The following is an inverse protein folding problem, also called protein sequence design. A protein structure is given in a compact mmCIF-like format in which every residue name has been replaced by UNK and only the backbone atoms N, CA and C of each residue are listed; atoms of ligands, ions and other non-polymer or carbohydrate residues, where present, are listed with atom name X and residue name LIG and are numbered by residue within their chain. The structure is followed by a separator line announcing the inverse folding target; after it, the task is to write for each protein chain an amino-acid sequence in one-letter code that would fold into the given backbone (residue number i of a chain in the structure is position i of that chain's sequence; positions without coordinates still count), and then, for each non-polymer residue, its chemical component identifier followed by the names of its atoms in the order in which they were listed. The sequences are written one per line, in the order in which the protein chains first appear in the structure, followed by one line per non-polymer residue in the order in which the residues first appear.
data_IF_293477455702
#
_entry.id   IF_293477455702
#
_cell.length_a   1.000
_cell.length_b   1.000
_cell.length_c   1.000
_cell.angle_alpha   90.00
_cell.angle_beta   90.00
_cell.angle_gamma   90.00
#
_symmetry.space_group_name_H-M   'P 1'
#
loop_
_entity.id
_entity.type
_entity.pdbx_description
1 polymer ?
#
# COMPACT_ATOMS: atom_id res chain seq x y z
N UNK A 1 22.45 36.60 12.47
CA UNK A 1 21.74 35.08 12.70
C UNK A 1 20.69 35.10 12.53
N UNK A 2 20.09 34.16 12.21
CA UNK A 2 18.32 34.10 11.91
C UNK A 2 17.71 33.76 13.34
N UNK A 3 16.57 33.43 12.97
CA UNK A 3 15.58 33.73 14.11
C UNK A 3 15.40 31.86 14.47
N UNK A 4 15.51 32.18 16.34
CA UNK A 4 15.78 31.17 16.90
C UNK A 4 14.88 29.70 16.62
N UNK A 5 15.61 28.93 16.64
CA UNK A 5 14.35 27.29 16.60
C UNK A 5 13.19 27.38 17.32
N UNK A 6 12.97 27.72 18.93
CA UNK A 6 12.12 27.77 19.25
C UNK A 6 10.66 28.43 19.11
N UNK A 7 11.42 29.69 18.41
CA UNK A 7 10.29 30.70 17.68
C UNK A 7 9.78 30.41 16.75
N UNK A 8 9.79 29.12 15.96
CA UNK A 8 9.00 28.79 14.94
C UNK A 8 7.52 27.96 14.74
N UNK A 9 6.96 28.42 14.39
CA UNK A 9 5.36 28.06 13.89
C UNK A 9 5.61 26.60 13.92
N UNK A 10 4.96 25.84 14.93
CA UNK A 10 4.79 23.91 14.42
C UNK A 10 3.23 23.63 14.94
N UNK A 11 3.14 22.97 14.15
CA UNK A 11 1.96 21.95 14.27
C UNK A 11 1.81 20.89 15.93
N UNK A 12 0.30 20.91 16.28
CA UNK A 12 -0.29 21.70 16.26
C UNK A 12 -0.59 22.70 16.72
N UNK A 13 -0.11 23.83 17.33
CA UNK A 13 -0.61 24.81 18.05
C UNK A 13 -0.62 26.23 17.27
N UNK A 14 0.06 26.12 15.59
CA UNK A 14 -0.04 26.60 15.06
C UNK A 14 -1.40 26.77 14.21
N UNK A 15 -2.18 25.93 14.12
CA UNK A 15 -3.21 24.99 13.31
C UNK A 15 -4.35 25.51 14.30
N UNK A 16 -4.19 25.76 15.52
CA UNK A 16 -5.10 26.36 16.51
C UNK A 16 -5.58 27.68 16.16
N UNK A 17 -4.40 28.75 15.96
CA UNK A 17 -4.47 30.24 15.54
C UNK A 17 -5.38 30.08 14.30
N UNK A 18 -5.13 29.72 13.03
CA UNK A 18 -6.09 30.05 12.00
C UNK A 18 -7.64 29.47 12.09
N UNK A 19 -8.15 28.70 13.24
CA UNK A 19 -9.57 28.12 13.36
C UNK A 19 -9.98 29.39 14.15
N UNK A 20 -9.28 30.15 14.76
CA UNK A 20 -10.25 31.39 15.40
C UNK A 20 -10.30 32.61 14.51
N UNK A 21 -9.51 32.81 13.34
CA UNK A 21 -10.19 33.78 12.29
C UNK A 21 -10.74 33.31 11.14
N UNK A 22 -12.50 33.31 11.36
CA UNK A 22 -13.05 32.99 10.15
C UNK A 22 -12.79 33.79 9.14
N UNK A 23 -12.10 34.18 8.50
CA UNK A 23 -11.51 35.32 7.30
C UNK A 23 -12.75 34.93 6.06
N UNK A 24 -13.76 35.06 5.73
CA UNK A 24 -14.60 35.34 4.37
C UNK A 24 -13.50 35.52 3.72
N UNK A 25 -12.92 34.87 2.93
CA UNK A 25 -12.53 34.89 1.63
C UNK A 25 -13.69 35.79 0.27
N UNK A 26 -13.79 36.69 0.32
CA UNK A 26 -14.33 37.29 -0.20
C UNK A 26 -13.42 37.77 -1.91
N UNK A 27 -13.12 36.63 -2.99
CA UNK A 27 -12.78 36.82 -4.17
C UNK A 27 -13.22 36.55 -5.58
N UNK A 28 -13.34 36.96 -6.51
CA UNK A 28 -14.31 36.21 -7.55
C UNK A 28 -13.78 35.44 -8.31
N UNK A 29 -12.18 34.68 -8.71
CA UNK A 29 -11.84 34.61 -9.89
C UNK A 29 -10.40 33.67 -8.88
N UNK A 30 -11.09 32.60 -8.67
CA UNK A 30 -9.68 31.01 -8.68
C UNK A 30 -10.73 30.37 -7.35
N UNK A 31 -11.70 29.33 -7.82
CA UNK A 31 -12.25 28.45 -7.04
C UNK A 31 -11.00 27.08 -6.70
N UNK A 32 -10.09 27.63 -5.60
CA UNK A 32 -9.86 27.18 -4.54
C UNK A 32 -10.81 26.27 -3.88
N UNK A 33 -11.34 24.80 -4.36
CA UNK A 33 -12.41 24.60 -3.06
C UNK A 33 -11.80 24.68 -1.23
N UNK A 34 -12.88 25.31 -0.32
CA UNK A 34 -12.04 25.30 0.88
C UNK A 34 -11.66 23.99 1.04
N UNK A 35 -10.41 24.24 2.01
CA UNK A 35 -10.01 23.34 2.18
C UNK A 35 -10.67 22.44 3.48
N UNK A 36 -11.54 21.21 3.33
CA UNK A 36 -12.43 20.62 4.39
C UNK A 36 -12.36 20.79 5.74
N UNK A 37 -13.37 21.39 6.47
CA UNK A 37 -12.75 20.83 8.01
C UNK A 37 -12.03 19.08 8.47
N UNK A 38 -11.30 19.02 9.16
CA UNK A 38 -10.46 18.07 9.42
C UNK A 38 -11.45 16.29 9.81
N UNK A 39 -12.92 16.61 9.21
CA UNK A 39 -13.64 15.70 9.31
C UNK A 39 -13.88 14.83 8.03
N UNK A 40 -13.07 14.97 7.25
CA UNK A 40 -13.40 14.03 6.04
C UNK A 40 -13.45 12.86 7.01
N UNK A 41 -14.65 11.99 6.51
CA UNK A 41 -14.85 10.63 7.49
C UNK A 41 -13.37 9.80 6.72
N UNK A 42 -12.44 9.26 7.66
CA UNK A 42 -11.19 8.52 8.16
C UNK A 42 -12.10 7.31 6.91
N UNK A 43 -11.22 7.00 5.94
CA UNK A 43 -11.82 6.10 4.95
C UNK A 43 -12.33 6.19 3.85
N UNK A 44 -13.04 7.46 3.76
CA UNK A 44 -14.05 7.79 2.39
C UNK A 44 -12.85 8.26 1.21
N UNK A 45 -12.78 7.51 0.52
CA UNK A 45 -12.13 7.81 -0.88
C UNK A 45 -12.59 8.46 -1.58
N UNK A 46 -11.85 9.75 -1.83
CA UNK A 46 -12.12 11.33 -2.28
C UNK A 46 -12.75 10.74 -3.83
N UNK A 47 -13.47 11.12 -4.00
CA UNK A 47 -14.40 11.03 -5.92
C UNK A 47 -13.80 11.86 -6.75
N UNK A 48 -12.95 11.95 -7.76
CA UNK A 48 -12.68 13.03 -8.67
C UNK A 48 -13.58 13.83 -9.21
N UNK A 49 -13.09 14.89 -9.14
CA UNK A 49 -13.48 16.46 -9.33
C UNK A 49 -13.50 16.07 -10.77
N UNK A 50 -14.59 15.61 -11.74
CA UNK A 50 -14.51 15.46 -13.14
C UNK A 50 -14.67 13.92 -13.52
N UNK A 51 -15.53 14.18 -15.01
CA UNK A 51 -16.36 12.56 -15.82
C UNK A 51 -15.17 12.12 -15.91
N UNK A 52 -14.18 11.85 -15.66
CA UNK A 52 -12.86 11.38 -16.18
C UNK A 52 -12.74 9.31 -15.80
N UNK A 53 -13.97 8.95 -16.27
CA UNK A 53 -14.29 7.29 -16.15
C UNK A 53 -13.24 6.58 -16.55
N UNK A 54 -11.78 6.68 -16.99
CA UNK A 54 -10.69 5.84 -17.38
C UNK A 54 -10.46 5.82 -16.67
N UNK A 55 -9.61 4.13 -17.00
CA UNK A 55 -9.78 2.87 -15.61
C UNK A 55 -8.07 3.37 -15.43
N UNK A 56 -7.18 3.95 -16.32
CA UNK A 56 -6.29 4.68 -16.16
C UNK A 56 -6.03 5.19 -14.97
N UNK A 57 -6.74 6.42 -14.25
CA UNK A 57 -6.93 7.26 -13.37
C UNK A 57 -7.24 6.06 -11.71
N UNK A 58 -6.68 5.29 -12.06
CA UNK A 58 -7.35 4.08 -10.61
C UNK A 58 -6.18 2.99 -10.29
N UNK A 59 -6.14 2.77 -9.18
CA UNK A 59 -4.88 1.54 -8.93
C UNK A 59 -5.96 0.55 -9.34
N UNK A 60 -4.64 -0.45 -9.89
CA UNK A 60 -5.13 -2.11 -10.32
C UNK A 60 -5.61 -2.91 -8.69
N UNK A 61 -6.12 -3.15 -8.48
CA UNK A 61 -6.57 -3.94 -7.42
C UNK A 61 -6.80 -4.72 -7.64
N UNK A 62 -5.49 -6.06 -6.57
CA UNK A 62 -6.05 -7.15 -6.86
C UNK A 62 -7.48 -8.05 -7.16
N UNK A 63 -8.27 -7.97 -6.16
CA UNK A 63 -9.80 -8.25 -6.14
C UNK A 63 -11.08 -7.45 -7.15
N UNK A 64 -10.46 -6.58 -7.77
CA UNK A 64 -10.91 -5.99 -9.01
C UNK A 64 -10.94 -6.38 -9.98
N UNK A 65 -12.08 -6.67 -11.23
CA UNK A 65 -11.56 -7.21 -12.40
C UNK A 65 -11.60 -5.83 -13.52
N UNK A 66 -10.22 -6.01 -14.13
CA UNK A 66 -10.20 -4.96 -15.35
C UNK A 66 -11.18 -4.52 -15.81
N UNK A 67 -12.21 -3.36 -15.88
CA UNK A 67 -12.88 -3.21 -16.67
C UNK A 67 -13.16 -3.28 -18.40
N UNK A 68 -11.34 -2.94 -19.20
CA UNK A 68 -10.72 -2.69 -20.16
C UNK A 68 -10.50 -4.47 -20.98
N UNK A 69 -10.35 -5.23 -20.24
CA UNK A 69 -9.94 -6.76 -20.49
C UNK A 69 -11.14 -7.75 -20.73
N UNK A 70 -11.59 -7.94 -21.91
CA UNK A 70 -12.38 -9.45 -22.19
C UNK A 70 -12.06 -9.96 -21.48
N UNK A 71 -10.72 -10.70 -20.79
CA UNK A 71 -10.94 -11.37 -19.01
C UNK A 71 -11.27 -10.91 -18.12
N UNK A 72 -12.51 -10.42 -17.83
CA UNK A 72 -13.01 -10.74 -17.33
C UNK A 72 -12.93 -12.14 -15.65
N UNK A 73 -12.49 -13.38 -16.39
CA UNK A 73 -12.31 -14.25 -15.82
C UNK A 73 -11.08 -14.10 -15.25
N UNK A 74 -9.84 -13.65 -15.79
CA UNK A 74 -8.38 -14.12 -15.29
C UNK A 74 -8.09 -13.06 -13.62
N UNK A 75 -8.71 -12.20 -13.82
CA UNK A 75 -8.74 -11.35 -12.80
C UNK A 75 -9.46 -11.94 -11.62
N UNK A 76 -10.77 -12.38 -11.59
CA UNK A 76 -11.43 -12.74 -10.87
C UNK A 76 -11.46 -14.27 -10.17
N UNK A 77 -10.35 -14.94 -11.23
CA UNK A 77 -10.00 -16.25 -10.74
C UNK A 77 -8.60 -15.90 -10.18
N UNK A 78 -7.60 -15.05 -10.60
CA UNK A 78 -6.35 -14.72 -9.72
C UNK A 78 -6.36 -14.72 -8.63
N UNK A 79 -7.75 -13.49 -7.89
CA UNK A 79 -7.86 -13.23 -6.55
C UNK A 79 -8.60 -14.89 -5.51
N UNK A 80 -9.69 -15.18 -6.28
CA UNK A 80 -9.83 -16.22 -5.50
C UNK A 80 -8.81 -17.36 -5.06
N UNK A 81 -8.11 -17.59 -6.31
CA UNK A 81 -6.31 -18.29 -6.12
C UNK A 81 -5.66 -17.45 -4.58
N UNK A 82 -5.46 -16.78 -5.14
CA UNK A 82 -4.84 -15.74 -3.74
C UNK A 82 -5.44 -16.11 -2.45
N UNK A 83 -6.41 -15.62 -2.42
CA UNK A 83 -7.62 -15.57 -1.12
C UNK A 83 -7.64 -17.42 -0.53
N UNK A 84 -8.01 -18.08 -1.96
CA UNK A 84 -7.20 -19.92 -1.16
C UNK A 84 -6.24 -20.46 -0.88
N UNK A 85 -4.97 -19.85 -1.28
CA UNK A 85 -3.51 -20.08 -1.14
C UNK A 85 -3.75 -19.32 0.46
N UNK A 86 -3.68 -17.91 0.86
CA UNK A 86 -3.69 -17.20 1.70
C UNK A 86 -4.67 -17.53 2.50
N UNK A 87 -5.61 -18.36 2.81
CA UNK A 87 -6.63 -18.58 3.65
C UNK A 87 -6.04 -20.09 4.20
N UNK A 88 -5.84 -20.99 3.48
CA UNK A 88 -5.21 -22.19 3.45
C UNK A 88 -4.52 -22.32 4.20
N UNK A 89 -3.46 -22.10 3.13
CA UNK A 89 -1.78 -22.14 3.63
C UNK A 89 -0.92 -21.20 4.34
N UNK A 90 -0.45 -21.82 5.64
CA UNK A 90 0.33 -20.71 6.79
C UNK A 90 1.83 -20.85 6.47
N UNK A 91 2.58 -20.17 5.91
CA UNK A 91 3.74 -20.84 5.53
C UNK A 91 4.61 -20.77 6.80
N UNK A 92 5.16 -21.65 6.85
CA UNK A 92 6.34 -22.10 8.54
C UNK A 92 7.72 -21.38 8.42
N UNK A 93 8.38 -20.86 7.01
CA UNK A 93 9.75 -20.85 7.01
C UNK A 93 9.48 -20.02 5.40
N UNK A 94 10.74 -18.88 5.23
CA UNK A 94 11.37 -18.74 4.25
C UNK A 94 11.29 -19.36 2.67
N UNK A 95 11.20 -20.43 2.80
CA UNK A 95 10.86 -21.27 1.40
C UNK A 95 9.47 -21.60 1.41
N UNK A 96 8.48 -21.70 2.44
CA UNK A 96 7.07 -22.04 2.13
C UNK A 96 6.44 -20.40 1.78
N UNK A 97 6.73 -19.23 2.23
CA UNK A 97 6.39 -18.62 2.01
C UNK A 97 6.38 -18.43 0.60
N UNK A 98 8.10 -18.31 0.01
CA UNK A 98 8.13 -18.17 -1.22
C UNK A 98 7.39 -19.12 -2.08
N UNK A 99 6.87 -20.41 -2.09
CA UNK A 99 6.49 -21.37 -2.88
C UNK A 99 5.02 -20.74 -2.70
N UNK A 100 4.33 -20.07 -1.74
CA UNK A 100 2.99 -19.49 -2.19
C UNK A 100 2.69 -18.49 -2.64
N UNK A 101 4.17 -17.53 -3.13
CA UNK A 101 4.47 -16.25 -3.39
C UNK A 101 4.22 -16.48 -4.83
N UNK A 102 4.69 -17.52 -5.34
CA UNK A 102 5.58 -18.09 -6.44
C UNK A 102 3.71 -18.53 -6.90
N UNK A 103 2.93 -18.78 -6.28
CA UNK A 103 1.80 -20.04 -6.69
C UNK A 103 1.19 -19.01 -7.51
N UNK A 104 0.84 -18.17 -7.41
CA UNK A 104 -0.18 -16.85 -8.06
C UNK A 104 0.80 -15.73 -8.69
N UNK A 105 2.14 -15.70 -8.31
CA UNK A 105 3.17 -14.95 -8.79
C UNK A 105 3.41 -15.42 -9.83
N UNK A 106 4.94 -14.46 -10.12
CA UNK A 106 5.68 -14.57 -11.39
C UNK A 106 6.84 -15.51 -10.70
N UNK A 107 6.69 -16.79 -11.73
CA UNK A 107 7.94 -17.69 -11.19
C UNK A 107 9.71 -17.42 -11.34
N UNK A 108 9.71 -16.21 -11.96
CA UNK A 108 11.05 -15.15 -11.99
C UNK A 108 11.04 -14.44 -11.15
N UNK A 109 10.46 -14.20 -10.41
CA UNK A 109 11.04 -13.61 -8.98
C UNK A 109 11.89 -14.08 -8.09
N UNK A 110 13.00 -13.56 -7.15
CA UNK A 110 13.49 -14.10 -6.45
C UNK A 110 13.50 -13.50 -5.22
N UNK A 111 13.98 -14.81 -4.72
CA UNK A 111 13.98 -14.48 -2.69
C UNK A 111 15.10 -15.08 -1.94
N UNK A 112 16.63 -14.66 -2.97
CA UNK A 112 17.69 -14.98 -2.42
C UNK A 112 17.65 -14.06 -0.83
N UNK A 113 17.24 -12.86 -0.79
CA UNK A 113 17.56 -12.06 0.53
C UNK A 113 15.97 -12.54 1.44
N UNK A 114 15.15 -12.68 0.82
CA UNK A 114 14.44 -13.29 1.83
C UNK A 114 15.19 -14.59 2.86
N UNK A 115 15.38 -15.03 1.84
CA UNK A 115 16.10 -16.63 2.85
C UNK A 115 17.48 -16.30 3.59
N UNK A 116 17.93 -15.41 3.36
CA UNK A 116 19.33 -14.45 3.75
C UNK A 116 18.93 -14.23 5.12
N UNK A 117 17.70 -13.32 5.14
CA UNK A 117 17.17 -12.35 6.09
C UNK A 117 16.78 -13.32 7.41
N UNK A 118 15.53 -14.58 7.11
CA UNK A 118 15.51 -15.39 7.82
C UNK A 118 16.50 -16.16 8.19
N UNK A 119 17.73 -16.07 7.48
CA UNK A 119 18.77 -17.31 7.82
C UNK A 119 20.02 -16.70 9.01
N UNK A 120 19.80 -15.39 8.87
CA UNK A 120 20.80 -14.45 9.92
C UNK A 120 20.04 -14.22 11.30
N UNK A 121 18.84 -14.02 11.12
CA UNK A 121 17.73 -13.59 12.25
C UNK A 121 17.94 -14.78 13.35
N UNK A 122 17.49 -14.42 14.62
CA UNK A 122 17.33 -15.35 15.76
C UNK A 122 16.53 -15.93 15.39
N UNK A 123 17.00 -17.38 15.37
CA UNK A 123 15.51 -18.39 15.40
C UNK A 123 13.98 -18.29 16.25
N UNK A 124 14.49 -18.04 17.65
CA UNK A 124 12.93 -17.60 17.88
C UNK A 124 12.07 -16.30 17.76
N UNK A 125 13.22 -15.41 17.24
CA UNK A 125 11.88 -14.41 16.67
C UNK A 125 11.37 -14.74 15.05
N UNK A 126 12.19 -15.43 14.00
CA UNK A 126 11.79 -16.11 12.71
C UNK A 126 10.61 -16.50 13.23
N UNK A 127 10.82 -17.99 14.23
CA UNK A 127 10.03 -18.69 13.94
C UNK A 127 8.27 -17.81 14.89
N UNK A 128 8.64 -17.06 15.76
CA UNK A 128 7.25 -16.07 16.35
C UNK A 128 6.90 -15.36 14.83
N UNK A 129 7.65 -15.09 13.90
CA UNK A 129 7.22 -14.17 13.11
C UNK A 129 6.21 -15.11 11.91
N UNK A 130 6.66 -16.23 11.79
CA UNK A 130 5.80 -17.17 11.16
C UNK A 130 4.67 -17.81 11.63
N UNK A 131 4.46 -18.23 12.97
CA UNK A 131 3.75 -18.69 14.22
C UNK A 131 2.33 -17.40 14.23
N UNK A 132 3.00 -16.12 14.45
CA UNK A 132 2.32 -15.32 14.86
C UNK A 132 1.97 -14.22 14.08
N UNK A 133 3.07 -13.55 13.82
CA UNK A 133 2.86 -12.06 12.70
C UNK A 133 2.29 -12.52 11.23
N UNK A 134 3.16 -13.39 10.48
CA UNK A 134 2.75 -13.81 9.13
C UNK A 134 0.98 -14.25 8.97
N UNK A 135 0.31 -15.30 10.41
CA UNK A 135 -0.84 -14.85 10.07
C UNK A 135 -1.75 -13.81 9.89
N UNK A 136 -1.34 -13.09 11.38
CA UNK A 136 -1.92 -11.40 11.13
C UNK A 136 -1.85 -10.52 10.00
N UNK A 137 -0.72 -10.75 9.30
CA UNK A 137 -0.16 -10.09 7.54
C UNK A 137 -1.23 -10.94 6.75
N UNK A 138 -1.87 -11.97 6.70
CA UNK A 138 -2.24 -12.76 5.63
C UNK A 138 -3.95 -12.33 6.14
N UNK A 139 -4.44 -12.43 7.26
CA UNK A 139 -5.89 -12.07 7.74
C UNK A 139 -5.87 -10.50 6.88
N UNK A 140 -5.32 -9.32 7.02
CA UNK A 140 -5.32 -7.73 6.88
C UNK A 140 -5.08 -8.15 5.31
N UNK A 141 -4.58 -8.40 4.56
CA UNK A 141 -4.64 -9.13 2.99
C UNK A 141 -5.52 -9.31 2.48
N UNK A 142 -6.14 -10.31 3.17
CA UNK A 142 -7.84 -10.76 3.20
C UNK A 142 -8.73 -9.91 3.51
N UNK A 143 -8.57 -8.81 3.93
CA UNK A 143 -9.40 -8.01 4.40
C UNK A 143 -9.77 -7.06 3.44
N UNK A 144 -8.92 -7.04 1.99
CA UNK A 144 -8.34 -6.07 1.12
C UNK A 144 -10.09 -5.61 0.30
N UNK A 145 -11.05 -6.79 -0.01
CA UNK A 145 -12.54 -6.19 -0.80
C UNK A 145 -13.08 -5.89 1.02
N UNK A 146 -13.06 -5.76 1.67
CA UNK A 146 -14.03 -5.15 2.89
C UNK A 146 -13.41 -3.71 3.12
N UNK A 147 -12.25 -3.19 3.24
CA UNK A 147 -11.54 -2.52 3.12
C UNK A 147 -11.70 -1.17 1.98
N UNK A 148 -11.63 -1.64 1.01
CA UNK A 148 -11.28 -0.99 -0.36
C UNK A 148 -12.29 -1.69 -1.45
N UNK A 149 -13.72 -0.77 -1.18
CA UNK A 149 -14.75 -1.38 -1.95
C UNK A 149 -15.10 -0.36 -3.18
N UNK A 150 -14.30 0.61 -2.94
CA UNK A 150 -14.62 1.52 -4.41
C UNK A 150 -13.06 1.62 -4.63
N UNK A 151 -12.56 1.98 -5.79
CA UNK A 151 -10.83 1.66 -6.93
C UNK A 151 -10.78 3.08 -6.54
N UNK A 152 -8.96 2.66 -5.50
CA UNK A 152 -8.15 4.02 -5.07
C UNK A 152 -7.75 4.86 -6.75
N UNK A 153 -7.95 5.85 -6.46
CA UNK A 153 -7.56 7.27 -7.51
C UNK A 153 -5.77 7.58 -7.29
N UNK A 154 -5.33 6.89 -9.05
CA UNK A 154 -4.07 7.60 -8.67
C UNK A 154 -3.79 9.02 -8.78
N UNK A 155 -2.67 9.37 -8.44
CA UNK A 155 -2.27 11.12 -8.01
C UNK A 155 -1.34 11.18 -9.28
N UNK A 156 -2.12 11.64 -10.15
CA UNK A 156 -1.20 12.02 -11.61
C UNK A 156 -0.58 13.28 -11.53
N UNK A 157 0.58 13.49 -12.20
CA UNK A 157 1.13 15.07 -12.53
C UNK A 157 0.28 16.11 -12.71
N UNK A 158 0.53 17.40 -12.20
CA UNK A 158 -0.49 18.38 -13.04
C UNK A 158 -1.99 18.48 -12.37
N UNK A 159 -2.49 17.19 -11.62
CA UNK A 159 -3.54 17.06 -11.13
C UNK A 159 -3.59 17.52 -9.34
N UNK A 160 -4.35 18.12 -9.09
CA UNK A 160 -5.02 18.38 -7.47
C UNK A 160 -5.67 17.25 -7.08
N UNK A 161 -5.03 16.68 -6.45
CA UNK A 161 -6.07 15.40 -5.18
C UNK A 161 -5.59 15.76 -4.08
N UNK A 162 -6.35 15.06 -3.29
CA UNK A 162 -6.31 14.18 -2.06
C UNK A 162 -6.22 12.76 -1.92
N UNK A 163 -6.17 11.96 -0.34
CA UNK A 163 -6.27 11.09 -0.78
C UNK A 163 -6.29 10.56 0.96
N UNK A 164 -7.07 9.98 1.48
CA UNK A 164 -7.61 10.18 3.10
C UNK A 164 -7.67 8.41 3.30
N UNK A 165 -6.62 7.84 3.97
CA UNK A 165 -6.66 6.29 3.53
C UNK A 165 -6.72 6.26 5.68
N UNK A 166 -7.35 5.62 6.17
CA UNK A 166 -6.89 4.79 7.65
C UNK A 166 -5.79 4.07 7.62
N UNK A 167 -5.09 3.59 8.43
CA UNK A 167 -3.67 3.29 9.11
C UNK A 167 -4.54 1.80 8.93
N UNK A 168 -5.66 1.40 8.99
CA UNK A 168 -5.50 -0.29 8.64
C UNK A 168 -6.25 -0.25 7.21
N UNK A 169 -6.30 0.45 6.57
CA UNK A 169 -6.33 0.36 5.27
C UNK A 169 -4.99 0.66 4.55
N UNK A 170 -4.30 0.98 5.20
CA UNK A 170 -2.59 1.70 5.13
C UNK A 170 -2.02 0.27 4.93
N UNK A 171 -2.22 -0.61 6.04
CA UNK A 171 -1.80 -2.10 6.68
C UNK A 171 -2.48 -2.82 5.45
N UNK A 172 -3.37 -2.49 5.47
CA UNK A 172 -4.15 -3.73 4.04
C UNK A 172 -3.31 -3.84 3.05
N UNK A 173 -2.90 -2.85 2.35
CA UNK A 173 -2.33 -2.66 0.96
C UNK A 173 -1.02 -2.59 1.06
N UNK A 174 -0.08 -2.71 2.65
CA UNK A 174 1.26 -3.25 2.25
C UNK A 174 1.40 -4.93 2.82
N UNK A 175 0.15 -5.27 3.33
CA UNK A 175 0.32 -6.83 3.89
C UNK A 175 -0.39 -7.50 2.25
N UNK A 176 -0.58 -6.83 1.18
CA UNK A 176 -1.31 -7.04 0.06
C UNK A 176 0.23 -6.78 -0.72
N UNK A 177 1.09 -6.10 -0.27
CA UNK A 177 2.52 -5.43 -1.21
C UNK A 177 3.24 -6.93 -1.08
N UNK A 178 3.47 -7.03 0.41
CA UNK A 178 4.31 -8.19 1.32
C UNK A 178 4.35 -9.47 0.72
N UNK A 179 2.63 -10.15 0.13
CA UNK A 179 2.04 -10.96 -0.39
C UNK A 179 2.65 -10.98 -2.12
N UNK A 180 3.13 -9.79 -2.58
CA UNK A 180 2.87 -9.37 -4.33
C UNK A 180 1.80 -10.01 -4.52
N UNK A 181 0.80 -9.42 -3.82
CA UNK A 181 -0.56 -9.60 -5.18
C UNK A 181 -1.38 -8.58 -5.66
N UNK A 182 -0.75 -7.41 -5.74
CA UNK A 182 -1.03 -6.67 -7.03
C UNK A 182 -0.67 -6.51 -8.40
N UNK A 183 -1.40 -6.81 -9.05
CA UNK A 183 -1.17 -7.48 -10.47
C UNK A 183 0.08 -6.63 -11.09
N UNK A 184 1.16 -6.92 -12.16
CA UNK A 184 2.24 -6.34 -12.42
C UNK A 184 1.55 -5.92 -13.33
N UNK A 185 2.26 -4.73 -13.72
CA UNK A 185 1.68 -3.87 -14.74
C UNK A 185 2.34 -3.87 -15.75
N UNK A 186 1.48 -4.13 -17.14
CA UNK A 186 1.72 -4.31 -18.28
C UNK A 186 2.82 -3.65 -18.74
N UNK A 187 4.03 -3.87 -19.72
CA UNK A 187 5.28 -2.84 -19.84
C UNK A 187 4.90 -1.71 -21.26
N UNK A 188 3.33 -2.36 -21.68
CA UNK A 188 3.15 -1.42 -23.41
C UNK A 188 1.98 -0.45 -22.24
N UNK A 189 1.80 -0.03 -20.96
CA UNK A 189 0.78 0.62 -20.53
C UNK A 189 1.51 1.74 -20.65
N UNK A 190 0.81 3.32 -21.39
CA UNK A 190 1.18 4.24 -20.92
C UNK A 190 0.90 4.92 -20.21
N UNK A 191 -0.57 4.67 -19.41
CA UNK A 191 -0.92 5.46 -18.21
C UNK A 191 -0.67 4.84 -16.85
N UNK A 192 0.72 5.33 -15.86
CA UNK A 192 1.10 5.12 -14.66
C UNK A 192 0.26 4.00 -13.80
N UNK A 193 0.79 3.02 -13.95
CA UNK A 193 0.17 2.04 -13.05
C UNK A 193 1.55 2.24 -11.82
N UNK A 194 1.15 2.33 -10.69
CA UNK A 194 1.94 2.20 -9.55
C UNK A 194 3.19 0.93 -9.41
N UNK A 195 3.68 1.02 -10.69
CA UNK A 195 4.59 0.01 -10.94
C UNK A 195 5.63 0.07 -9.59
N UNK A 196 5.99 -1.09 -8.71
CA UNK A 196 6.98 -0.93 -7.76
C UNK A 196 6.46 -1.55 -6.23
N UNK A 197 4.74 -1.49 -6.78
CA UNK A 197 4.64 -1.42 -4.91
C UNK A 197 4.20 -2.88 -3.99
N UNK A 198 4.63 -3.92 -5.01
CA UNK A 198 5.14 -5.39 -4.77
C UNK A 198 6.64 -5.49 -3.99
N UNK A 199 7.16 -6.41 -3.02
CA UNK A 199 8.10 -6.66 -2.15
C UNK A 199 9.04 -7.22 -2.96
N UNK A 200 8.31 -7.80 -4.57
CA UNK A 200 9.24 -8.69 -4.96
C UNK A 200 10.84 -8.34 -4.86
N UNK A 201 10.90 -7.08 -5.61
CA UNK A 201 12.35 -6.21 -5.80
C UNK A 201 13.50 -6.39 -4.49
N UNK A 202 12.52 -6.00 -3.45
CA UNK A 202 12.91 -6.27 -2.15
C UNK A 202 13.50 -7.90 -1.83
N UNK A 203 12.75 -8.60 -1.99
CA UNK A 203 13.49 -10.09 -1.86
C UNK A 203 14.06 -10.71 -2.40
N UNK A 204 14.31 -10.12 -4.07
CA UNK A 204 15.02 -10.92 -4.63
C UNK A 204 16.46 -9.96 -5.40
N UNK A 205 16.50 -8.64 -5.43
CA UNK A 205 17.75 -7.85 -5.86
C UNK A 205 18.79 -7.92 -5.26
N UNK A 206 20.20 -8.30 -5.53
CA UNK A 206 21.14 -8.55 -4.41
C UNK A 206 21.91 -7.14 -4.62
N UNK A 207 21.64 -6.14 -5.26
CA UNK A 207 22.50 -4.84 -5.27
C UNK A 207 22.80 -4.12 -4.25
N UNK A 208 21.84 -4.61 -3.46
CA UNK A 208 21.54 -3.63 -2.13
C UNK A 208 21.00 -4.47 -0.55
N UNK A 209 21.76 -5.65 -0.73
CA UNK A 209 21.42 -6.85 -0.03
C UNK A 209 21.85 -6.35 1.80
N UNK A 210 22.39 -5.43 1.95
CA UNK A 210 22.50 -5.02 3.18
C UNK A 210 21.86 -3.89 3.66
N UNK A 211 21.26 -3.19 2.68
CA UNK A 211 20.04 -2.14 2.84
C UNK A 211 18.68 -3.02 3.27
N UNK A 212 18.51 -3.68 2.66
CA UNK A 212 17.21 -4.74 2.16
C UNK A 212 17.16 -5.27 3.53
N UNK A 213 18.14 -5.57 3.99
CA UNK A 213 17.67 -6.42 5.65
C UNK A 213 17.69 -5.14 6.37
N UNK A 214 17.96 -4.46 6.17
CA UNK A 214 17.80 -3.45 7.05
C UNK A 214 16.59 -2.97 6.85
N UNK A 215 15.72 -2.95 5.81
CA UNK A 215 14.86 -2.75 5.14
C UNK A 215 12.99 -4.05 6.01
N UNK A 216 14.02 -4.93 5.92
CA UNK A 216 13.01 -6.20 6.56
C UNK A 216 12.72 -5.93 8.12
N UNK A 217 14.23 -5.45 8.68
CA UNK A 217 13.98 -5.22 9.97
C UNK A 217 13.07 -4.22 10.62
N UNK A 218 13.25 -2.62 9.83
CA UNK A 218 12.40 -1.57 10.16
C UNK A 218 10.79 -2.02 10.00
N UNK A 219 10.63 -3.50 9.32
CA UNK A 219 9.26 -3.42 8.59
C UNK A 219 8.74 -5.01 10.10
N UNK A 220 9.80 -5.52 10.60
CA UNK A 220 9.14 -6.86 11.58
C UNK A 220 9.48 -5.99 12.85
N UNK A 221 9.95 -4.98 12.99
CA UNK A 221 10.28 -4.53 14.79
C UNK A 221 8.25 -3.97 15.04
N UNK A 222 7.48 -4.30 14.33
CA UNK A 222 6.14 -3.39 15.60
C UNK A 222 5.19 -3.96 15.84
N UNK A 223 5.87 -4.96 16.52
CA UNK A 223 5.49 -6.25 17.44
C UNK A 223 6.01 -5.97 18.67
N UNK A 224 6.34 -4.70 19.48
CA UNK A 224 6.08 -5.04 21.09
C UNK A 224 6.01 -3.51 21.34
N UNK A 225 5.02 -3.13 21.69
CA UNK A 225 4.38 -2.64 23.13
C UNK A 225 2.91 -2.74 23.50
#
# INVERSE_FOLDING_TARGET
MGVPFGHLKRAPECLKENMSSNEKVDSPDEKIPPIPPPYVRLGEIAKPTGNDHSTDNYVSMPHLADAKNSERNYSSYRWERIKSVLQYETPHNSLALEKVIKSYGSHHWKFDILHQYFEIMDPQIANTFFEETLPKIQELALKLPELFTEPLNILKQKRNMEIHLTQQQVACLLANAFFCTFPESNPKSKGGQVSGINFNTLYGDPRSSHRKIESFVALSITSSE
#
